data_IF_173618038286
#
_entry.id   IF_173618038286
#
_cell.length_a   1.000
_cell.length_b   1.000
_cell.length_c   1.000
_cell.angle_alpha   90.00
_cell.angle_beta   90.00
_cell.angle_gamma   90.00
#
_symmetry.space_group_name_H-M   'P 1'
#
loop_
_entity.id
_entity.type
_entity.pdbx_description
1 polymer ?
#
# COMPACT_ATOMS: atom_id res chain seq x y z
N UNK A 1 13.40 11.78 -9.09
CA UNK A 1 14.11 10.74 -7.90
C UNK A 1 15.25 10.72 -7.21
N UNK A 2 16.25 10.36 -7.99
CA UNK A 2 18.04 10.32 -7.63
C UNK A 2 18.02 11.52 -6.91
N UNK A 3 18.14 12.50 -7.38
CA UNK A 3 18.36 13.68 -6.69
C UNK A 3 18.15 14.35 -4.93
N UNK A 4 16.64 13.78 -5.43
CA UNK A 4 15.40 14.10 -3.93
C UNK A 4 15.98 12.95 -2.48
N UNK A 5 16.69 11.69 -3.40
CA UNK A 5 16.87 10.47 -2.26
C UNK A 5 18.29 10.83 -2.09
N UNK A 6 19.26 11.58 -2.51
CA UNK A 6 20.49 11.83 -2.23
C UNK A 6 20.31 12.94 -0.85
N UNK A 7 19.23 14.10 -1.62
CA UNK A 7 19.21 15.03 -0.38
C UNK A 7 18.82 14.44 0.45
N UNK A 8 17.98 13.30 0.78
CA UNK A 8 16.98 12.65 2.25
C UNK A 8 17.73 12.22 2.96
N UNK A 9 19.46 11.44 2.20
CA UNK A 9 20.38 10.42 3.33
C UNK A 9 21.24 11.56 3.94
N UNK A 10 21.50 13.01 3.44
CA UNK A 10 22.08 14.00 3.37
C UNK A 10 21.54 14.68 4.55
N UNK A 11 20.16 15.01 4.51
CA UNK A 11 19.02 15.55 5.76
C UNK A 11 19.38 14.96 6.58
N UNK A 12 18.86 13.43 6.63
CA UNK A 12 19.32 12.72 7.66
C UNK A 12 20.55 12.66 8.17
N UNK A 13 21.57 12.40 7.87
CA UNK A 13 22.95 12.20 7.77
C UNK A 13 23.39 13.65 9.03
N UNK A 14 22.90 14.68 8.75
CA UNK A 14 23.16 16.14 9.30
C UNK A 14 21.94 16.51 10.02
N UNK A 15 21.25 15.19 10.54
CA UNK A 15 19.87 15.79 11.53
C UNK A 15 18.74 16.94 11.44
N UNK A 16 18.95 17.36 9.44
CA UNK A 16 17.68 17.91 9.03
C UNK A 16 16.53 17.57 8.77
N UNK A 17 15.77 17.98 8.83
CA UNK A 17 14.33 18.01 8.17
C UNK A 17 14.21 17.47 7.02
N UNK A 18 14.02 16.57 6.51
CA UNK A 18 13.62 16.40 4.88
C UNK A 18 12.34 17.18 4.32
N UNK A 19 12.67 17.66 2.85
CA UNK A 19 11.50 18.21 2.38
C UNK A 19 10.64 17.20 1.94
N UNK A 20 9.08 17.29 1.86
CA UNK A 20 8.36 16.58 0.77
C UNK A 20 8.62 15.60 0.01
N UNK A 21 9.23 16.19 -1.07
CA UNK A 21 9.86 15.56 -2.40
C UNK A 21 10.62 14.69 -1.72
N UNK A 22 11.81 15.38 -0.68
CA UNK A 22 12.86 13.85 -0.44
C UNK A 22 11.87 12.67 0.30
N UNK A 23 11.17 12.87 1.05
CA UNK A 23 9.93 11.96 1.96
C UNK A 23 9.33 10.94 0.96
N UNK A 24 9.18 11.77 0.22
CA UNK A 24 8.35 11.07 -1.25
C UNK A 24 9.24 9.85 -2.11
N UNK A 25 10.44 10.50 -2.32
CA UNK A 25 11.84 9.93 -3.05
C UNK A 25 11.28 8.83 -1.68
N UNK A 26 11.65 8.77 -0.23
CA UNK A 26 12.11 8.14 0.39
C UNK A 26 10.99 6.77 0.37
N UNK A 27 9.86 7.18 0.24
CA UNK A 27 8.42 6.74 0.17
C UNK A 27 8.39 5.45 -1.27
N UNK A 28 8.90 6.02 -2.15
CA UNK A 28 8.87 5.65 -3.70
C UNK A 28 10.02 4.12 -3.52
N UNK A 29 10.95 4.52 -2.68
CA UNK A 29 12.12 3.24 -2.20
C UNK A 29 11.55 2.33 -1.30
N UNK A 30 10.60 2.82 -0.61
CA UNK A 30 9.88 1.82 0.68
C UNK A 30 8.96 1.20 0.02
N UNK A 31 8.24 1.54 -0.96
CA UNK A 31 7.29 0.63 -1.77
C UNK A 31 8.34 -0.03 -2.86
N UNK A 32 9.10 0.35 -3.49
CA UNK A 32 10.12 -0.74 -4.41
C UNK A 32 10.49 -1.89 -3.77
N UNK A 33 11.20 -0.97 -1.92
CA UNK A 33 11.78 -2.47 -1.89
C UNK A 33 10.76 -3.39 -1.27
N UNK A 34 9.37 -3.26 -0.73
CA UNK A 34 8.17 -4.41 -0.96
C UNK A 34 8.22 -5.20 -2.32
N UNK A 35 8.19 -5.05 -3.14
CA UNK A 35 8.52 -5.63 -4.07
C UNK A 35 9.66 -6.67 -4.07
N UNK A 36 10.47 -5.95 -3.97
CA UNK A 36 11.65 -6.89 -3.94
C UNK A 36 11.93 -7.73 -3.08
N UNK A 37 11.04 -7.59 -1.82
CA UNK A 37 10.57 -8.74 -0.29
C UNK A 37 9.83 -9.26 -0.43
N UNK A 38 9.18 -9.21 -0.97
CA UNK A 38 7.22 -9.94 -1.69
C UNK A 38 7.76 -11.42 -2.57
N UNK A 39 7.51 -12.47 -1.94
CA UNK A 39 7.34 -13.79 -2.82
C UNK A 39 6.86 -13.58 -4.08
N UNK A 40 8.10 -13.68 -4.94
CA UNK A 40 8.27 -13.91 -6.03
C UNK A 40 6.67 -14.71 -7.40
N UNK A 41 6.38 -14.85 -8.13
CA UNK A 41 5.24 -15.41 -9.05
C UNK A 41 5.70 -16.87 -8.70
N UNK A 42 4.65 -17.73 -8.39
CA UNK A 42 4.80 -19.59 -8.21
C UNK A 42 5.31 -20.22 -9.70
N UNK A 43 4.85 -19.03 -10.81
CA UNK A 43 4.89 -20.21 -12.12
C UNK A 43 5.62 -18.98 -13.26
N UNK A 44 6.44 -18.19 -12.79
CA UNK A 44 7.00 -17.31 -13.88
C UNK A 44 6.08 -16.05 -14.61
N UNK A 45 4.54 -16.16 -14.56
CA UNK A 45 3.90 -15.47 -15.46
C UNK A 45 3.11 -14.14 -14.91
N UNK A 46 3.01 -13.29 -15.63
CA UNK A 46 2.24 -11.98 -15.11
C UNK A 46 0.97 -12.38 -14.76
N UNK A 47 0.43 -12.18 -13.12
CA UNK A 47 -0.71 -12.67 -12.91
C UNK A 47 -1.46 -11.51 -13.12
N UNK A 48 -2.70 -11.27 -13.03
CA UNK A 48 -4.02 -10.61 -12.94
C UNK A 48 -4.13 -9.83 -11.61
N UNK A 49 -3.25 -10.45 -10.69
CA UNK A 49 -3.33 -10.16 -9.36
C UNK A 49 -2.20 -8.73 -9.43
N UNK A 50 -1.65 -8.71 -10.41
CA UNK A 50 0.01 -6.95 -9.91
C UNK A 50 -0.87 -6.07 -10.11
N UNK A 51 -2.26 -5.46 -10.31
CA UNK A 51 -3.07 -3.99 -9.42
C UNK A 51 -3.64 -4.34 -8.20
N UNK A 52 -3.84 -5.32 -7.71
CA UNK A 52 -4.16 -5.72 -6.27
C UNK A 52 -2.78 -5.25 -5.36
N UNK A 53 -1.88 -6.55 -5.83
CA UNK A 53 -0.40 -6.37 -5.37
C UNK A 53 -0.06 -4.68 -5.12
N UNK A 54 0.26 -3.99 -6.33
CA UNK A 54 0.28 -2.70 -5.93
C UNK A 54 -0.59 -1.87 -5.09
N UNK A 55 -1.53 -1.59 -5.02
CA UNK A 55 -2.62 -1.93 -4.43
C UNK A 55 -2.32 -1.86 -2.79
N UNK A 56 -1.96 -2.81 -2.72
CA UNK A 56 -1.26 -3.48 -1.35
C UNK A 56 -0.28 -2.72 -0.71
N UNK A 57 0.89 -2.76 -1.99
CA UNK A 57 2.39 -2.38 -1.27
C UNK A 57 2.35 -0.57 -1.16
N UNK A 58 1.55 0.04 -2.02
CA UNK A 58 1.45 1.22 -1.61
C UNK A 58 0.18 1.80 -0.54
N UNK A 59 -0.61 1.23 -0.21
CA UNK A 59 -1.16 0.86 1.05
C UNK A 59 0.02 0.89 2.01
N UNK A 60 0.27 -0.63 2.46
CA UNK A 60 1.23 -0.64 3.06
C UNK A 60 3.07 0.32 3.46
N UNK A 61 3.18 0.90 1.95
CA UNK A 61 4.35 1.96 2.27
C UNK A 61 3.93 3.29 2.88
N UNK A 62 2.71 3.32 2.70
CA UNK A 62 2.11 4.36 3.19
C UNK A 62 2.06 4.62 4.18
N UNK A 63 1.34 3.76 4.80
CA UNK A 63 1.03 3.14 6.07
C UNK A 63 2.02 3.26 7.76
N UNK A 64 3.66 2.26 6.51
CA UNK A 64 4.55 2.08 7.60
C UNK A 64 5.62 3.47 7.41
N UNK A 65 5.89 4.10 6.29
CA UNK A 65 6.72 4.93 5.82
C UNK A 65 7.61 5.88 7.33
N UNK A 66 7.04 6.31 8.18
CA UNK A 66 8.15 7.10 8.99
C UNK A 66 8.31 5.68 9.95
N UNK A 67 8.28 4.52 10.22
CA UNK A 67 8.76 3.00 10.63
C UNK A 67 10.17 3.15 9.28
N UNK A 68 9.74 3.18 8.65
CA UNK A 68 10.78 2.64 7.54
C UNK A 68 12.11 3.71 7.53
N UNK A 69 11.50 4.89 7.30
CA UNK A 69 12.78 6.38 7.52
C UNK A 69 13.27 6.35 9.04
N UNK A 70 12.70 5.56 9.98
CA UNK A 70 13.58 6.12 11.63
C UNK A 70 14.27 4.95 11.45
N UNK A 71 14.46 3.84 10.44
CA UNK A 71 15.52 2.95 10.59
C UNK A 71 17.26 3.25 10.03
N UNK A 72 17.14 4.47 9.29
CA UNK A 72 17.77 5.20 8.91
C UNK A 72 18.34 6.63 10.00
N UNK A 73 17.69 6.68 11.01
CA UNK A 73 17.55 7.74 11.60
C UNK A 73 16.90 9.31 11.45
N UNK A 74 16.10 8.63 10.50
CA UNK A 74 15.82 10.05 9.53
C UNK A 74 13.76 10.24 10.43
N UNK A 75 13.69 11.36 10.73
CA UNK A 75 11.98 11.53 10.67
C UNK A 75 11.15 11.73 9.76
N UNK A 76 9.52 11.01 9.40
CA UNK A 76 8.88 10.76 8.49
C UNK A 76 7.67 12.41 9.02
N UNK A 77 8.09 13.50 8.78
CA UNK A 77 7.38 15.21 9.25
C UNK A 77 6.22 15.04 8.52
N UNK A 78 6.53 14.59 6.95
CA UNK A 78 5.61 15.11 5.97
C UNK A 78 4.34 13.94 5.77
N UNK A 79 4.47 12.67 7.02
CA UNK A 79 3.55 11.47 6.67
C UNK A 79 2.06 11.95 5.83
N UNK A 80 1.13 12.76 6.62
CA UNK A 80 -0.22 13.29 6.04
C UNK A 80 0.04 14.05 4.91
N UNK A 81 0.70 14.40 4.30
CA UNK A 81 0.58 14.89 3.05
C UNK A 81 1.20 13.63 2.16
N UNK A 82 2.19 13.10 2.57
CA UNK A 82 2.06 11.85 1.74
C UNK A 82 1.26 10.66 1.67
N UNK A 83 0.42 10.35 2.08
CA UNK A 83 -0.91 9.45 2.86
C UNK A 83 -1.74 10.45 1.55
N UNK A 84 -1.87 11.92 1.34
CA UNK A 84 -2.57 12.58 0.35
C UNK A 84 -2.00 12.92 -0.91
N UNK A 85 -1.00 12.39 -0.89
CA UNK A 85 -0.04 12.65 -2.63
C UNK A 85 -0.57 11.92 -3.70
N UNK A 86 -1.34 12.61 -4.28
CA UNK A 86 -1.90 11.76 -5.79
C UNK A 86 -0.95 10.79 -6.81
N UNK A 87 0.37 11.03 -6.14
CA UNK A 87 1.36 9.82 -6.93
C UNK A 87 1.27 8.75 -6.92
N UNK A 88 1.69 7.63 -7.47
CA UNK A 88 1.44 6.29 -7.86
C UNK A 88 0.30 5.90 -7.85
N UNK A 89 -0.04 4.46 -7.01
CA UNK A 89 -1.12 4.09 -7.11
C UNK A 89 -2.24 4.85 -6.34
N UNK A 90 -2.18 6.19 -5.62
CA UNK A 90 -3.21 6.90 -4.60
C UNK A 90 -4.30 6.26 -4.89
N UNK A 91 -5.19 6.35 -6.12
CA UNK A 91 -6.35 6.06 -6.30
C UNK A 91 -7.02 5.02 -6.05
N UNK A 92 -5.86 3.74 -5.48
CA UNK A 92 -6.53 2.46 -5.46
C UNK A 92 -5.79 2.28 -4.25
N UNK A 93 -4.86 2.78 -3.20
CA UNK A 93 -4.42 2.98 -1.88
C UNK A 93 -6.04 3.46 -1.30
N UNK A 94 -6.26 4.66 -1.29
CA UNK A 94 -7.84 5.53 -1.11
C UNK A 94 -8.60 4.79 -1.44
N UNK A 95 -9.19 3.94 -2.17
CA UNK A 95 -10.13 3.15 -2.40
C UNK A 95 -10.04 2.15 -1.55
N UNK A 96 -9.16 1.71 -1.56
CA UNK A 96 -8.97 0.39 -0.38
C UNK A 96 -9.08 1.01 0.99
N UNK A 97 -8.36 1.77 1.54
CA UNK A 97 -8.79 2.60 3.02
C UNK A 97 -10.42 2.96 3.05
N UNK A 98 -11.21 3.35 2.08
CA UNK A 98 -12.32 3.51 2.09
C UNK A 98 -12.61 2.14 2.06
N UNK A 99 -12.42 1.04 1.57
CA UNK A 99 -13.14 -0.13 1.42
C UNK A 99 -12.76 -0.89 2.82
N UNK A 100 -11.85 -0.80 3.55
CA UNK A 100 -11.89 -0.95 5.15
C UNK A 100 -12.58 -0.02 5.96
N UNK A 101 -12.70 0.80 5.82
CA UNK A 101 -13.81 1.71 6.76
C UNK A 101 -15.06 1.11 6.50
N UNK A 102 -15.73 0.83 5.20
CA UNK A 102 -16.71 0.57 4.91
C UNK A 102 -17.44 -0.72 5.54
N UNK A 103 -16.94 -1.50 5.94
CA UNK A 103 -16.50 -2.90 6.66
C UNK A 103 -16.04 -2.75 8.02
N UNK A 104 -15.79 -1.66 8.59
CA UNK A 104 -15.41 -1.68 9.99
C UNK A 104 -14.20 -2.03 10.32
N UNK A 105 -12.83 -2.31 9.37
CA UNK A 105 -11.72 -2.92 9.77
C UNK A 105 -10.99 -2.14 9.84
N UNK A 106 -10.52 -1.81 10.72
CA UNK A 106 -9.30 -0.96 11.87
C UNK A 106 -8.25 -0.47 10.47
N UNK A 107 -7.43 -0.06 10.17
CA UNK A 107 -6.42 0.34 9.06
C UNK A 107 -4.82 -0.40 9.62
N UNK A 108 -5.39 -0.13 11.32
CA UNK A 108 -3.85 -0.52 11.75
C UNK A 108 -3.67 -2.28 11.73
N UNK A 109 -5.01 -2.89 12.26
CA UNK A 109 -5.21 -4.35 11.84
C UNK A 109 -4.89 -4.48 10.35
N UNK A 110 -5.64 -4.23 9.58
CA UNK A 110 -5.32 -4.66 7.73
C UNK A 110 -3.41 -3.82 8.09
N UNK A 111 -2.99 -3.28 8.09
CA UNK A 111 -1.83 -3.00 7.81
C UNK A 111 -0.46 -3.94 8.33
N UNK A 112 -1.10 -4.72 9.78
CA UNK A 112 -0.24 -5.42 9.97
C UNK A 112 -0.50 -7.11 9.47
N UNK A 113 -1.40 -7.10 8.94
CA UNK A 113 -2.08 -8.71 8.28
C UNK A 113 -1.49 -8.09 6.70
N UNK A 114 -1.23 -6.96 6.48
CA UNK A 114 -0.82 -7.19 4.76
C UNK A 114 0.42 -7.06 5.15
N UNK A 115 1.49 -6.88 6.20
CA UNK A 115 2.72 -6.28 5.99
C UNK A 115 3.19 -8.41 6.16
N UNK A 116 2.29 -9.19 7.14
CA UNK A 116 2.87 -10.33 6.98
C UNK A 116 2.57 -11.16 5.68
N UNK A 117 1.41 -10.48 4.61
CA UNK A 117 0.82 -11.25 3.60
C UNK A 117 2.06 -11.29 2.69
N UNK A 118 2.84 -9.80 2.17
CA UNK A 118 3.81 -9.07 1.59
C UNK A 118 4.94 -9.99 1.82
N UNK A 119 4.94 -10.47 2.65
CA UNK A 119 6.30 -11.79 2.99
C UNK A 119 6.32 -12.96 2.66
N UNK A 120 4.81 -13.42 3.19
CA UNK A 120 4.89 -15.24 3.48
C UNK A 120 3.45 -15.63 2.09
N UNK A 121 3.68 -14.78 1.49
CA UNK A 121 2.31 -15.06 0.30
C UNK A 121 2.85 -14.90 -1.35
N UNK A 122 2.59 -16.18 -2.01
CA UNK A 122 3.17 -15.89 -3.35
C UNK A 122 1.98 -14.51 -4.25
N UNK A 123 2.55 -14.26 -4.98
CA UNK A 123 1.42 -13.18 -5.70
C UNK A 123 0.34 -13.55 -6.17
N UNK A 124 0.21 -14.87 -6.99
CA UNK A 124 -0.83 -15.19 -7.30
C UNK A 124 -2.08 -15.80 -6.45
N UNK A 125 -1.38 -16.00 -5.01
CA UNK A 125 -2.63 -16.23 -4.04
C UNK A 125 -3.32 -14.96 -2.92
N UNK A 126 -2.92 -13.89 -3.65
CA UNK A 126 -3.02 -11.93 -2.58
C UNK A 126 -4.41 -12.33 -2.66
N UNK A 127 -5.27 -12.77 -3.91
CA UNK A 127 -6.74 -11.96 -3.82
C UNK A 127 -7.08 -13.26 -2.87
N UNK A 128 -6.88 -14.39 -2.92
CA UNK A 128 -7.75 -15.57 -1.89
C UNK A 128 -7.12 -15.24 -0.48
N UNK A 129 -5.66 -14.99 -0.37
CA UNK A 129 -5.50 -15.07 1.08
C UNK A 129 -5.98 -13.81 1.33
N UNK A 130 -6.12 -12.10 0.66
CA UNK A 130 -6.74 -11.13 1.29
C UNK A 130 -8.15 -11.05 1.73
N UNK A 131 -8.73 -11.79 0.95
CA UNK A 131 -10.29 -12.05 1.27
C UNK A 131 -10.30 -12.77 2.72
N UNK A 132 -9.61 -14.30 2.98
CA UNK A 132 -9.84 -14.93 3.88
C UNK A 132 -9.29 -14.01 5.43
N UNK A 133 -8.05 -13.50 4.86
CA UNK A 133 -7.03 -12.75 6.64
C UNK A 133 -7.84 -11.81 6.82
N UNK A 134 -9.01 -10.84 6.02
CA UNK A 134 -9.21 -9.66 6.05
C UNK A 134 -10.51 -9.74 5.64
N UNK A 135 -11.23 -10.23 4.68
CA UNK A 135 -12.89 -9.85 4.66
C UNK A 135 -13.36 -10.88 4.22
N UNK A 136 -12.95 -12.36 4.83
CA UNK A 136 -13.55 -13.48 4.80
C UNK A 136 -15.32 -13.46 5.94
N UNK A 137 -15.42 -12.81 7.38
CA UNK A 137 -16.36 -13.06 7.80
C UNK A 137 -17.10 -11.16 7.53
N UNK A 138 -16.90 -10.70 6.50
CA UNK A 138 -17.42 -9.19 5.89
C UNK A 138 -18.54 -9.56 4.80
N UNK A 139 -17.64 -10.22 3.78
CA UNK A 139 -18.04 -10.58 2.49
C UNK A 139 -18.31 -11.94 2.05
N UNK A 140 -19.22 -12.20 1.22
CA UNK A 140 -18.86 -13.70 0.33
C UNK A 140 -18.13 -13.56 -0.90
N UNK A 141 -17.19 -14.15 -1.45
CA UNK A 141 -15.97 -14.44 -2.31
C UNK A 141 -16.61 -13.98 -3.91
N UNK A 142 -18.01 -14.00 -3.91
CA UNK A 142 -18.35 -13.51 -5.29
C UNK A 142 -18.80 -11.74 -5.11
N UNK A 143 -19.22 -10.91 -3.97
CA UNK A 143 -18.81 -9.97 -3.80
C UNK A 143 -17.80 -9.24 -3.83
N UNK A 144 -16.61 -9.90 -3.21
CA UNK A 144 -15.31 -9.69 -2.71
C UNK A 144 -14.61 -9.78 -4.15
N UNK A 145 -14.73 -10.59 -4.91
CA UNK A 145 -14.13 -10.60 -5.95
C UNK A 145 -14.80 -9.32 -7.12
N UNK A 146 -15.73 -8.82 -7.46
CA UNK A 146 -16.40 -7.90 -7.99
C UNK A 146 -15.81 -6.66 -7.34
N UNK A 147 -15.79 -6.31 -6.23
CA UNK A 147 -14.94 -5.19 -4.98
C UNK A 147 -14.15 -4.90 -5.49
N UNK A 148 -13.27 -6.18 -5.79
CA UNK A 148 -11.84 -6.18 -5.69
C UNK A 148 -11.28 -5.64 -7.36
N UNK A 149 -12.09 -6.25 -8.04
CA UNK A 149 -11.60 -5.88 -9.36
C UNK A 149 -11.74 -3.97 -9.43
N UNK A 150 -12.97 -3.79 -9.19
CA UNK A 150 -13.01 -2.51 -9.27
C UNK A 150 -12.31 -1.49 -8.28
N UNK A 151 -11.48 -1.52 -7.38
CA UNK A 151 -10.45 -1.34 -6.73
C UNK A 151 -9.44 -1.12 -7.65
N UNK A 152 -9.18 -2.57 -7.74
CA UNK A 152 -7.64 -2.61 -8.85
C UNK A 152 -7.51 -1.82 -9.96
N UNK A 153 -8.96 -1.43 -10.56
CA UNK A 153 -8.93 -0.29 -11.80
C UNK A 153 -8.50 0.98 -10.82
N UNK A 154 -8.60 1.04 -10.04
CA UNK A 154 -8.12 2.97 -9.41
C UNK A 154 -9.73 3.34 -10.01
N UNK A 155 -10.79 2.68 -9.63
CA UNK A 155 -12.58 3.67 -10.03
C UNK A 155 -12.32 4.79 -9.34
N UNK A 156 -12.57 5.83 -9.56
CA UNK A 156 -12.97 7.74 -9.26
C UNK A 156 -14.02 7.44 -8.41
N UNK A 157 -15.14 6.59 -8.88
CA UNK A 157 -17.02 6.15 -7.90
C UNK A 157 -16.32 5.10 -6.82
N UNK A 158 -15.60 4.75 -7.20
CA UNK A 158 -15.48 3.61 -5.78
C UNK A 158 -16.10 3.35 -4.59
N UNK A 159 -16.28 4.78 -3.99
CA UNK A 159 -16.86 5.32 -2.74
C UNK A 159 -18.59 5.27 -2.81
N UNK A 160 -19.01 5.52 -4.02
CA UNK A 160 -20.73 5.44 -4.08
C UNK A 160 -20.98 4.07 -4.83
N UNK A 161 -19.83 3.29 -5.41
CA UNK A 161 -20.26 2.16 -6.04
C UNK A 161 -20.79 1.35 -4.28
N UNK A 162 -19.63 1.75 -3.21
CA UNK A 162 -19.95 0.87 -2.13
C UNK A 162 -21.00 1.28 -1.01
N UNK A 163 -21.81 2.86 -1.37
CA UNK A 163 -23.09 2.75 -0.73
C UNK A 163 -24.03 1.96 -1.26
N UNK A 164 -24.25 1.13 -2.37
CA UNK A 164 -25.28 0.55 -3.39
C UNK A 164 -25.35 -0.62 -2.77
N UNK A 165 -24.06 -1.13 -2.04
CA UNK A 165 -24.20 -2.79 -1.57
C UNK A 165 -24.14 -2.99 -0.15
#
# INVERSE_FOLDING_TARGET
>A
MMKELKGAFHSIANNKEMTLMQETAMETVWHEFLHCHSKAWKNGRVSSAVPLMETLNEFYARQTYPQFVAKFGGRGTHHKEIRKNGIGYYNNSVNFQTLLKHFGIGQGVATKKIGKMLGDTYYDDFFNVLHDRIFKNKLSMIDYKEIINRLSKGELYFNDYLKLI
#
